data_IF_075562463081
#
_entry.id   IF_075562463081
#
_cell.length_a   1.000
_cell.length_b   1.000
_cell.length_c   1.000
_cell.angle_alpha   90.00
_cell.angle_beta   90.00
_cell.angle_gamma   90.00
#
_symmetry.space_group_name_H-M   'P 1'
#
loop_
_entity.id
_entity.type
_entity.pdbx_description
1 polymer ?
#
# COMPACT_ATOMS: atom_id res chain seq x y z
N UNK A 1 8.84 -4.41 7.24
CA UNK A 1 8.64 -5.92 7.35
C UNK A 1 8.29 -6.71 5.94
N UNK A 2 8.25 -8.24 6.40
CA UNK A 2 8.28 -8.88 5.54
C UNK A 2 9.33 -9.70 5.15
N UNK A 3 10.93 -9.15 5.85
CA UNK A 3 12.06 -9.95 5.61
C UNK A 3 12.44 -9.68 4.13
N UNK A 4 12.29 -8.56 3.80
CA UNK A 4 13.28 -8.17 2.34
C UNK A 4 14.49 -7.28 2.70
N UNK A 5 15.75 -7.52 2.29
CA UNK A 5 17.03 -6.39 2.47
C UNK A 5 16.37 -5.03 2.09
N UNK A 6 17.50 -4.13 2.54
CA UNK A 6 17.49 -2.66 1.90
C UNK A 6 18.86 -2.48 2.01
N UNK A 7 19.16 -2.12 0.89
CA UNK A 7 18.30 -1.80 -0.87
C UNK A 7 18.03 -3.45 -0.95
N UNK A 8 16.98 -3.46 -1.97
CA UNK A 8 16.12 -4.53 -2.56
C UNK A 8 16.15 -4.63 -3.80
N UNK A 9 15.90 -5.56 -4.95
CA UNK A 9 15.57 -5.41 -6.36
C UNK A 9 13.99 -4.47 -6.28
N UNK A 10 14.04 -4.12 -7.89
CA UNK A 10 12.58 -3.86 -8.13
C UNK A 10 11.75 -4.81 -7.95
N UNK A 11 10.42 -4.38 -7.49
CA UNK A 11 9.82 -5.68 -7.82
C UNK A 11 8.53 -5.11 -8.40
N UNK A 12 7.26 -6.37 -9.05
CA UNK A 12 6.23 -5.78 -9.41
C UNK A 12 5.15 -6.97 -9.55
N UNK A 13 3.99 -6.69 -9.18
CA UNK A 13 2.90 -7.50 -8.95
C UNK A 13 2.48 -8.29 -10.68
N UNK A 14 2.07 -9.61 -10.87
CA UNK A 14 2.34 -9.97 -12.35
C UNK A 14 0.93 -10.81 -11.77
N UNK A 15 0.07 -10.92 -11.67
CA UNK A 15 -1.49 -11.64 -11.49
C UNK A 15 -1.57 -11.36 -9.68
N UNK A 16 -1.09 -12.48 -8.90
CA UNK A 16 -1.69 -12.86 -7.72
C UNK A 16 -0.39 -13.00 -7.48
N UNK A 17 0.96 -12.85 -8.10
CA UNK A 17 1.97 -12.89 -7.27
C UNK A 17 3.03 -11.53 -7.44
N UNK A 18 3.95 -11.53 -6.38
CA UNK A 18 5.35 -10.16 -6.78
C UNK A 18 6.10 -10.88 -7.27
N UNK A 19 6.68 -10.10 -8.25
CA UNK A 19 7.98 -10.69 -9.07
C UNK A 19 9.31 -10.30 -8.80
N UNK A 20 10.09 -9.66 -8.73
CA UNK A 20 11.29 -9.01 -8.51
C UNK A 20 11.71 -9.17 -10.44
N UNK A 21 12.70 -7.44 -10.50
CA UNK A 21 12.75 -7.51 -11.85
C UNK A 21 14.07 -8.93 -12.17
N UNK A 22 14.69 -9.48 -11.63
CA UNK A 22 15.10 -11.14 -11.85
C UNK A 22 14.52 -12.46 -11.88
N UNK A 23 13.29 -12.31 -11.97
CA UNK A 23 12.44 -13.23 -11.78
C UNK A 23 12.51 -14.19 -10.76
N UNK A 24 12.71 -12.86 -9.23
CA UNK A 24 12.21 -14.12 -8.26
C UNK A 24 10.91 -13.84 -7.42
N UNK A 25 10.46 -15.02 -7.03
CA UNK A 25 8.92 -14.75 -6.50
C UNK A 25 9.64 -14.47 -5.19
N UNK A 26 8.64 -12.99 -4.62
CA UNK A 26 8.60 -12.39 -3.49
C UNK A 26 7.15 -12.24 -2.81
N UNK A 27 6.57 -13.28 -2.84
CA UNK A 27 5.09 -12.87 -2.83
C UNK A 27 4.57 -12.88 -1.13
N UNK A 28 5.23 -14.19 -0.99
CA UNK A 28 5.16 -14.56 1.42
C UNK A 28 5.90 -13.43 1.58
N UNK A 29 7.15 -12.74 1.26
CA UNK A 29 7.38 -11.30 1.75
C UNK A 29 7.06 -10.58 1.97
N UNK A 30 5.90 -10.06 0.64
CA UNK A 30 4.85 -9.12 0.66
C UNK A 30 3.44 -9.07 1.64
N UNK A 31 2.84 -10.49 1.42
CA UNK A 31 1.73 -10.85 2.09
C UNK A 31 2.11 -10.77 3.56
N UNK A 32 3.08 -11.23 4.09
CA UNK A 32 3.32 -11.22 5.05
C UNK A 32 3.82 -9.95 5.68
N UNK A 33 4.33 -8.81 5.31
CA UNK A 33 4.34 -7.23 5.51
C UNK A 33 2.89 -6.65 5.33
N UNK A 34 2.21 -7.27 4.62
CA UNK A 34 0.99 -6.61 4.78
C UNK A 34 -0.12 -7.41 6.13
N UNK A 35 0.12 -8.32 6.19
CA UNK A 35 -0.51 -8.58 7.33
C UNK A 35 0.24 -8.61 8.95
N UNK A 36 1.12 -7.95 8.68
CA UNK A 36 1.86 -7.59 10.18
C UNK A 36 1.40 -6.42 9.95
N UNK A 37 1.42 -5.39 8.98
CA UNK A 37 0.82 -3.92 9.07
C UNK A 37 -0.97 -4.10 9.61
N UNK A 38 -1.92 -4.97 9.08
CA UNK A 38 -3.00 -4.73 9.41
C UNK A 38 -2.84 -5.55 10.94
N UNK A 39 -2.42 -6.10 11.29
CA UNK A 39 -2.66 -6.31 12.77
C UNK A 39 -1.82 -5.01 13.96
N UNK A 40 -0.57 -4.15 13.02
CA UNK A 40 -0.34 -3.44 13.85
C UNK A 40 -1.25 -2.21 14.04
N UNK A 41 -2.42 -2.06 13.00
CA UNK A 41 -3.31 -1.21 12.27
C UNK A 41 -4.42 -1.18 13.57
N UNK A 42 -4.92 -2.76 13.43
CA UNK A 42 -5.76 -3.13 14.61
C UNK A 42 -5.74 -2.72 16.17
N UNK A 43 -4.48 -3.33 16.27
CA UNK A 43 -3.91 -3.04 17.87
C UNK A 43 -3.89 -1.80 18.05
N UNK A 44 -3.96 -0.80 16.96
CA UNK A 44 -3.87 0.93 17.32
C UNK A 44 -5.18 1.60 17.11
N UNK A 45 -6.04 0.49 16.75
CA UNK A 45 -7.54 1.29 16.45
C UNK A 45 -7.99 1.78 15.04
N UNK A 46 -6.86 1.71 14.36
CA UNK A 46 -6.69 2.61 12.82
C UNK A 46 -8.09 2.15 12.06
N UNK A 47 -8.58 3.06 11.26
CA UNK A 47 -9.42 2.27 10.00
C UNK A 47 -9.15 3.04 8.94
N UNK A 48 -8.17 4.15 8.93
CA UNK A 48 -7.22 4.94 7.76
C UNK A 48 -6.08 4.46 7.55
N UNK A 49 -5.61 4.53 6.62
CA UNK A 49 -4.37 4.22 5.84
C UNK A 49 -3.92 5.39 4.95
N UNK A 50 -2.83 6.37 4.85
CA UNK A 50 -1.46 6.66 3.86
C UNK A 50 -0.95 6.05 3.33
N UNK A 51 -0.81 5.95 1.94
CA UNK A 51 -0.03 4.68 1.55
C UNK A 51 0.25 5.47 -0.02
N UNK A 52 1.58 4.92 -0.20
CA UNK A 52 2.27 5.76 -1.20
C UNK A 52 1.81 4.69 -2.30
N UNK A 53 1.68 5.57 -3.97
CA UNK A 53 1.02 5.45 -5.28
C UNK A 53 2.42 4.56 -5.60
N UNK A 54 1.24 3.28 -7.10
CA UNK A 54 2.14 2.99 -7.91
C UNK A 54 3.09 1.52 -7.00
N UNK A 55 3.25 1.11 -5.62
CA UNK A 55 4.05 0.30 -5.38
C UNK A 55 3.39 -0.75 -5.29
N UNK A 56 3.81 -2.10 -5.63
CA UNK A 56 3.63 -3.55 -5.61
C UNK A 56 2.86 -3.84 -4.44
N UNK A 57 3.09 -3.10 -3.17
CA UNK A 57 2.40 -3.50 -1.82
C UNK A 57 1.21 -2.45 -1.39
N UNK A 58 1.48 -1.31 -1.76
CA UNK A 58 1.08 0.05 -1.31
C UNK A 58 -0.16 1.04 -2.62
N UNK A 59 -0.11 0.94 -3.53
CA UNK A 59 -0.37 1.41 -4.83
C UNK A 59 -1.96 1.45 -4.80
N UNK A 60 -2.66 2.29 -5.24
CA UNK A 60 -4.24 1.88 -4.41
C UNK A 60 -4.47 2.95 -6.43
N UNK A 61 -5.51 2.06 -6.84
CA UNK A 61 -5.97 1.70 -7.71
C UNK A 61 -5.21 1.80 -9.25
N UNK A 62 -3.65 2.30 -9.26
CA UNK A 62 -2.93 1.58 -9.95
C UNK A 62 -1.68 1.03 -9.85
N UNK A 63 -0.91 0.12 -10.24
CA UNK A 63 0.17 -0.49 -10.22
C UNK A 63 0.58 -0.59 -11.32
N UNK A 64 2.58 -0.76 -11.30
CA UNK A 64 3.26 -1.14 -12.66
C UNK A 64 2.29 -2.68 -12.87
N UNK A 65 2.65 -3.01 -14.36
CA UNK A 65 1.88 -3.84 -15.27
C UNK A 65 2.70 -4.95 -15.05
N UNK A 66 3.58 -5.42 -14.18
CA UNK A 66 4.89 -6.64 -14.21
C UNK A 66 5.57 -6.77 -15.25
N UNK A 67 5.78 -5.45 -16.43
CA UNK A 67 7.20 -5.94 -17.03
C UNK A 67 8.00 -5.43 -17.39
N UNK A 68 8.25 -4.54 -15.74
CA UNK A 68 9.27 -3.16 -16.13
C UNK A 68 9.18 -2.30 -16.68
N UNK A 69 8.62 -2.31 -17.54
CA UNK A 69 8.10 -1.10 -18.80
C UNK A 69 7.86 0.14 -18.26
N UNK A 70 7.87 0.61 -17.06
CA UNK A 70 6.96 1.61 -16.24
C UNK A 70 5.96 1.92 -16.49
N UNK A 71 4.82 0.68 -17.46
CA UNK A 71 3.80 0.78 -18.05
C UNK A 71 2.91 0.98 -16.53
N UNK A 72 1.87 1.76 -16.30
CA UNK A 72 0.78 1.75 -15.14
C UNK A 72 -0.60 1.30 -15.72
N UNK A 73 -1.38 0.31 -15.02
CA UNK A 73 -2.48 -0.38 -14.92
C UNK A 73 -3.54 -0.52 -13.94
N UNK A 74 -4.30 -0.78 -13.85
CA UNK A 74 -5.62 -0.37 -12.73
C UNK A 74 -5.41 -1.94 -12.04
N UNK A 75 -5.38 -1.73 -10.86
CA UNK A 75 -5.38 -2.36 -9.25
C UNK A 75 -4.66 -2.33 -8.48
N UNK A 76 -4.59 -2.94 -7.37
CA UNK A 76 -3.84 -2.40 -5.80
C UNK A 76 -2.68 -3.71 -5.77
N UNK A 77 -1.71 -3.16 -4.66
CA UNK A 77 -0.84 -3.48 -4.49
C UNK A 77 -1.14 -4.26 -2.64
N UNK A 78 -0.45 -5.41 -2.71
CA UNK A 78 -0.65 -6.20 -1.65
C UNK A 78 -1.47 -5.97 -0.36
N UNK A 79 -0.76 -4.48 0.08
CA UNK A 79 -1.05 -4.39 1.43
C UNK A 79 -2.28 -3.32 0.66
N UNK A 80 -2.45 -2.62 0.52
CA UNK A 80 -3.61 -1.93 -0.40
C UNK A 80 -4.73 -2.81 -0.34
N UNK A 81 -5.03 -3.78 -1.32
CA UNK A 81 -5.95 -4.68 -1.00
C UNK A 81 -6.50 -4.96 -0.03
N UNK A 82 -5.74 -5.58 0.66
CA UNK A 82 -5.57 -6.30 2.11
C UNK A 82 -6.44 -5.45 2.80
N UNK A 83 -6.29 -3.74 3.23
CA UNK A 83 -7.06 -3.25 4.04
C UNK A 83 -7.86 -2.76 3.16
N UNK A 84 -8.43 -2.97 2.14
CA UNK A 84 -9.42 -2.13 1.64
C UNK A 84 -10.51 -3.67 1.81
N UNK A 85 -10.59 -4.91 1.56
CA UNK A 85 -11.20 -6.12 1.98
C UNK A 85 -11.40 -5.67 3.38
N UNK A 86 -10.95 -5.47 4.35
CA UNK A 86 -10.72 -5.35 6.02
C UNK A 86 -11.51 -4.12 5.96
N UNK A 87 -12.13 -3.15 5.14
CA UNK A 87 -12.45 -1.91 5.13
C UNK A 87 -12.61 -0.61 5.52
N UNK A 88 -10.47 -0.73 5.56
CA UNK A 88 -9.74 0.61 5.53
C UNK A 88 -10.59 1.56 4.44
N UNK A 89 -10.20 2.75 4.97
CA UNK A 89 -10.36 4.29 4.10
C UNK A 89 -8.70 4.36 3.93
N UNK A 90 -8.75 4.56 2.48
CA UNK A 90 -7.20 4.72 1.86
C UNK A 90 -7.22 5.80 1.24
N UNK A 91 -6.08 6.33 1.74
CA UNK A 91 -5.52 7.70 0.91
C UNK A 91 -3.68 7.72 0.59
N UNK A 92 -3.89 7.95 -0.65
CA UNK A 92 -2.77 8.41 -1.59
C UNK A 92 -2.25 9.96 -1.33
N UNK A 93 -0.94 10.38 -1.48
CA UNK A 93 -0.59 11.68 -1.60
C UNK A 93 -1.48 12.51 -2.29
N UNK A 94 -1.71 12.13 -3.64
CA UNK A 94 -2.56 12.98 -4.27
C UNK A 94 -4.32 12.66 -3.81
N UNK A 95 -4.57 11.90 -3.21
CA UNK A 95 -6.24 11.98 -2.66
C UNK A 95 -6.20 12.84 -1.51
N UNK A 96 -5.16 13.05 -0.62
CA UNK A 96 -4.65 13.11 0.72
C UNK A 96 -5.43 14.97 0.31
N UNK A 97 -4.69 15.57 -0.64
CA UNK A 97 -4.78 16.84 -1.40
C UNK A 97 -6.24 17.05 -1.65
N UNK A 98 -6.91 16.75 -1.86
CA UNK A 98 -7.86 16.79 -2.41
C UNK A 98 -9.16 16.52 -1.27
N UNK A 99 -8.90 15.75 -0.46
CA UNK A 99 -9.65 16.03 1.14
C UNK A 99 -9.45 16.60 1.82
N UNK A 100 -8.26 17.18 2.12
CA UNK A 100 -7.64 18.16 2.70
C UNK A 100 -8.37 19.63 2.35
N UNK A 101 -8.52 19.96 1.50
CA UNK A 101 -8.98 21.38 0.55
C UNK A 101 -10.59 20.60 0.63
N UNK A 102 -11.30 20.05 0.33
CA UNK A 102 -12.55 19.91 0.97
C UNK A 102 -13.53 19.78 2.47
N UNK A 103 -11.88 19.70 3.28
CA UNK A 103 -12.65 19.51 4.88
C UNK A 103 -12.45 20.74 5.28
N UNK A 104 -11.64 22.38 4.89
CA UNK A 104 -11.59 23.63 5.05
C UNK A 104 -11.15 23.81 6.45
N UNK A 105 -10.05 24.19 6.73
CA UNK A 105 -9.75 25.01 7.99
C UNK A 105 -10.13 23.73 9.17
N UNK A 106 -10.48 22.34 9.46
CA UNK A 106 -10.42 21.37 10.71
C UNK A 106 -9.31 21.40 11.60
N UNK A 107 -8.83 22.40 12.70
CA UNK A 107 -7.85 22.05 13.49
C UNK A 107 -8.57 21.41 14.78
N UNK A 108 -7.99 20.30 14.07
CA UNK A 108 -8.65 18.94 15.13
C UNK A 108 -8.07 17.72 14.79
N UNK A 109 -6.14 17.81 14.50
CA UNK A 109 -5.54 16.41 14.51
C UNK A 109 -5.60 16.09 15.78
N UNK A 110 -6.71 15.78 17.05
CA UNK A 110 -6.53 15.16 17.84
C UNK A 110 -5.96 13.42 17.74
N UNK A 111 -4.42 13.91 17.98
CA UNK A 111 -3.77 12.82 17.85
C UNK A 111 -3.65 11.41 19.26
N UNK A 112 -4.85 11.03 18.61
CA UNK A 112 -4.91 9.87 19.88
C UNK A 112 -4.73 8.41 18.90
N UNK A 113 -3.45 7.88 18.69
CA UNK A 113 -2.92 6.92 18.54
C UNK A 113 -2.30 6.68 19.96
N UNK A 114 -3.11 6.19 20.53
CA UNK A 114 -2.82 5.67 22.12
C UNK A 114 -2.65 4.18 21.92
#
# INVERSE_FOLDING_TARGET
MGGLPTPRPPSEKVGNKVITQAGIDVTKAFEEGARIALEKARQKGCTTALLMERSPSCGLGMIYDGSFSSQLIPGNGVLAQLLLDEGFTIFTPSTLEGYLHSMGDASAFDGACR
#
